data_IF_880129068380
#
_entry.id   IF_880129068380
#
_cell.length_a   1.000
_cell.length_b   1.000
_cell.length_c   1.000
_cell.angle_alpha   90.00
_cell.angle_beta   90.00
_cell.angle_gamma   90.00
#
_symmetry.space_group_name_H-M   'P 1'
#
loop_
_entity.id
_entity.type
_entity.pdbx_description
1 polymer ?
#
# COMPACT_ATOMS: atom_id res chain seq x y z
N UNK A 1 0.01 -17.13 7.56
CA UNK A 1 0.00 -15.50 6.87
C UNK A 1 0.52 -14.65 7.54
N UNK A 2 1.70 -13.37 7.24
CA UNK A 2 1.94 -12.55 8.26
C UNK A 2 0.86 -11.80 8.10
N UNK A 3 0.23 -11.14 8.86
CA UNK A 3 -0.66 -9.79 8.45
C UNK A 3 0.04 -8.48 7.84
N UNK A 4 -0.76 -8.06 7.55
CA UNK A 4 -0.55 -6.44 6.29
C UNK A 4 -0.09 -5.42 7.03
N UNK A 5 -1.03 -5.61 8.60
CA UNK A 5 -0.55 -4.61 9.75
C UNK A 5 0.66 -4.97 10.05
N UNK A 6 1.87 -5.39 10.46
CA UNK A 6 2.85 -6.21 11.18
C UNK A 6 3.39 -5.96 10.04
N UNK A 7 3.30 -6.34 8.63
CA UNK A 7 4.14 -5.53 7.03
C UNK A 7 4.57 -4.35 7.32
N UNK A 8 3.08 -3.59 7.42
CA UNK A 8 2.99 -1.82 7.69
C UNK A 8 4.14 -1.51 8.99
N UNK A 9 4.34 -1.81 10.17
CA UNK A 9 4.66 -1.57 11.10
C UNK A 9 6.53 -1.83 11.00
N UNK A 10 6.91 -2.99 10.33
CA UNK A 10 8.34 -3.32 9.47
C UNK A 10 8.45 -2.41 8.51
N UNK A 11 7.79 -1.74 7.78
CA UNK A 11 7.96 -0.65 7.16
C UNK A 11 8.29 0.47 7.11
N UNK A 12 7.39 1.01 8.29
CA UNK A 12 7.92 2.00 9.38
C UNK A 12 9.08 2.20 10.18
N UNK A 13 10.16 0.97 10.21
CA UNK A 13 10.78 0.82 10.94
C UNK A 13 12.20 2.52 10.71
N UNK A 14 12.80 2.76 11.57
CA UNK A 14 13.89 4.01 11.47
C UNK A 14 15.13 3.35 10.91
N UNK A 15 15.63 2.05 10.83
CA UNK A 15 16.17 1.18 10.45
C UNK A 15 16.70 1.24 9.32
N UNK A 16 15.32 1.89 8.18
CA UNK A 16 15.61 1.78 6.40
C UNK A 16 15.97 3.12 5.97
N UNK A 17 16.42 4.03 6.95
CA UNK A 17 15.93 5.58 6.80
C UNK A 17 17.81 5.40 6.05
N UNK A 18 18.46 4.74 6.53
CA UNK A 18 19.63 4.62 6.39
C UNK A 18 20.52 4.20 4.55
N UNK A 19 19.47 3.24 3.93
CA UNK A 19 19.54 2.52 3.11
C UNK A 19 19.55 3.88 1.65
N UNK A 20 20.32 4.68 1.01
CA UNK A 20 20.37 4.64 -0.01
C UNK A 20 19.45 4.24 -1.30
N UNK A 21 19.08 5.01 -2.59
CA UNK A 21 18.15 4.41 -3.46
C UNK A 21 19.43 3.12 -4.64
N UNK A 22 19.99 3.69 -4.76
CA UNK A 22 21.26 2.80 -4.99
C UNK A 22 21.26 1.30 -4.41
N UNK A 23 21.61 0.90 -3.17
CA UNK A 23 21.28 -0.07 -2.62
C UNK A 23 19.85 -0.88 -1.93
N UNK A 24 18.91 0.00 -2.50
CA UNK A 24 17.61 -0.48 -2.02
C UNK A 24 16.90 0.70 -2.30
N UNK A 25 16.56 0.06 -4.07
CA UNK A 25 15.41 0.73 -4.64
C UNK A 25 14.05 0.55 -4.03
N UNK A 26 13.21 1.08 -5.00
CA UNK A 26 11.67 0.84 -4.87
C UNK A 26 11.32 -0.62 -4.41
N UNK A 27 11.81 -1.35 -5.38
CA UNK A 27 11.42 -3.04 -5.43
C UNK A 27 11.71 -3.56 -4.19
N UNK A 28 13.19 -3.67 -4.62
CA UNK A 28 14.06 -3.81 -2.93
C UNK A 28 14.03 -3.52 -1.49
N UNK A 29 13.23 -2.35 -1.46
CA UNK A 29 12.66 -2.34 -0.25
C UNK A 29 11.61 -2.83 0.23
N UNK A 30 10.20 -3.20 -0.93
CA UNK A 30 9.09 -3.58 -0.09
C UNK A 30 9.72 -4.98 -0.24
N UNK A 31 10.31 -5.68 -0.97
CA UNK A 31 11.41 -7.07 -1.07
C UNK A 31 11.83 -7.53 0.34
N UNK A 32 12.55 -6.30 0.69
CA UNK A 32 13.55 -6.47 1.94
C UNK A 32 12.13 -6.91 3.07
N UNK A 33 11.39 -5.53 3.24
CA UNK A 33 10.82 -5.65 4.35
C UNK A 33 9.29 -6.54 4.06
N UNK A 34 9.09 -6.92 2.85
CA UNK A 34 8.63 -8.84 3.26
C UNK A 34 9.45 -9.88 3.62
N UNK A 35 10.87 -9.28 3.23
CA UNK A 35 11.80 -10.86 3.96
C UNK A 35 11.81 -10.28 5.69
N UNK A 36 11.93 -9.33 6.37
CA UNK A 36 12.00 -9.05 7.43
C UNK A 36 10.90 -9.00 8.68
N UNK A 37 9.85 -9.28 7.67
CA UNK A 37 8.57 -9.26 8.26
C UNK A 37 7.79 -11.03 8.27
N UNK A 38 9.21 -11.72 7.82
CA UNK A 38 8.94 -13.37 7.83
C UNK A 38 8.26 -13.54 6.44
N UNK A 39 7.94 -13.22 5.62
CA UNK A 39 7.53 -13.72 3.87
C UNK A 39 8.16 -14.06 3.18
N UNK A 40 8.42 -15.14 3.30
CA UNK A 40 9.22 -16.82 3.12
C UNK A 40 8.64 -16.88 1.49
N UNK A 41 9.02 -17.30 0.22
CA UNK A 41 9.02 -18.41 -0.33
C UNK A 41 8.88 -20.00 0.39
N UNK A 42 7.71 -20.80 -0.22
CA UNK A 42 8.12 -22.31 0.42
C UNK A 42 9.62 -22.62 0.88
N UNK A 43 10.22 -22.64 0.34
CA UNK A 43 12.16 -22.72 0.09
C UNK A 43 13.13 -22.24 1.12
N UNK A 44 12.11 -21.35 1.93
CA UNK A 44 13.05 -20.56 2.83
C UNK A 44 13.56 -19.05 1.58
N UNK A 45 13.44 -19.04 0.84
CA UNK A 45 14.10 -17.64 -0.14
C UNK A 45 13.59 -16.92 -0.17
N UNK A 46 14.01 -15.42 -0.39
CA UNK A 46 13.47 -14.35 -0.78
C UNK A 46 12.45 -14.18 -1.61
N UNK A 47 11.11 -13.70 -1.75
CA UNK A 47 10.71 -13.04 -2.94
C UNK A 47 11.30 -12.16 -3.55
N UNK A 48 11.70 -12.37 -4.99
CA UNK A 48 12.89 -11.58 -5.69
C UNK A 48 11.86 -11.12 -7.30
N UNK A 49 11.02 -9.92 -7.57
CA UNK A 49 10.87 -9.97 -8.72
C UNK A 49 11.46 -9.15 -9.51
N UNK A 50 11.21 -8.74 -10.84
CA UNK A 50 11.90 -8.00 -11.81
C UNK A 50 10.82 -6.62 -12.23
N UNK A 51 11.39 -5.83 -11.10
CA UNK A 51 10.84 -4.38 -11.19
C UNK A 51 9.40 -4.90 -10.45
N UNK A 52 9.07 -3.31 -10.68
CA UNK A 52 7.72 -2.60 -10.04
C UNK A 52 6.43 -3.09 -10.93
N UNK A 53 6.69 -3.26 -12.27
CA UNK A 53 5.82 -4.04 -13.50
C UNK A 53 5.63 -5.71 -12.54
N UNK A 54 6.75 -6.00 -12.52
CA UNK A 54 6.37 -7.62 -12.20
C UNK A 54 5.85 -7.95 -10.95
N UNK A 55 5.59 -6.79 -10.01
CA UNK A 55 4.75 -6.93 -8.81
C UNK A 55 3.26 -6.69 -9.12
N UNK A 56 3.20 -5.53 -9.76
CA UNK A 56 1.85 -4.68 -10.18
C UNK A 56 1.37 -6.22 -11.02
N UNK A 57 1.83 -6.93 -11.74
CA UNK A 57 0.95 -7.76 -12.60
C UNK A 57 0.98 -9.30 -12.16
N UNK A 58 1.84 -9.67 -10.99
CA UNK A 58 2.00 -10.79 -10.49
C UNK A 58 1.81 -11.14 -8.82
N UNK A 59 2.12 -10.14 -8.07
CA UNK A 59 2.00 -10.50 -6.77
C UNK A 59 0.92 -10.16 -5.76
N UNK A 60 -0.17 -9.19 -6.72
CA UNK A 60 -1.50 -8.88 -6.19
C UNK A 60 -2.38 -9.72 -6.10
N UNK A 61 -3.51 -10.42 -5.21
CA UNK A 61 -4.68 -10.69 -4.96
C UNK A 61 -5.68 -9.66 -5.48
N UNK A 62 -5.08 -8.46 -5.23
CA UNK A 62 -6.72 -7.19 -5.93
C UNK A 62 -5.82 -5.81 -5.83
N UNK A 63 -6.04 -5.34 -6.83
CA UNK A 63 -5.38 -4.12 -7.47
C UNK A 63 -6.64 -3.04 -8.04
N UNK A 64 -6.38 -2.04 -7.59
CA UNK A 64 -7.29 -0.56 -7.95
C UNK A 64 -6.54 0.57 -8.13
N UNK A 65 -7.72 1.67 -8.06
CA UNK A 65 -7.39 3.44 -8.21
C UNK A 65 -7.23 3.59 -6.39
N UNK A 66 -7.08 4.38 -5.62
CA UNK A 66 -7.03 4.55 -4.48
C UNK A 66 -8.21 4.82 -4.07
N UNK A 67 -9.28 5.25 -4.51
CA UNK A 67 -10.72 5.51 -5.13
C UNK A 67 -11.56 4.74 -4.50
N UNK A 68 -11.35 3.57 -5.46
CA UNK A 68 -11.65 1.63 -5.47
C UNK A 68 -11.30 1.10 -4.05
N UNK A 69 -10.12 0.92 -3.88
CA UNK A 69 -9.62 0.54 -2.84
C UNK A 69 -10.45 1.24 -1.49
N UNK A 70 -11.07 2.35 -1.16
CA UNK A 70 -11.26 3.42 0.23
C UNK A 70 -13.18 2.56 -0.41
N UNK A 71 -13.64 2.48 -1.32
CA UNK A 71 -15.09 2.37 -1.87
C UNK A 71 -15.22 0.58 -1.45
N UNK A 72 -14.27 -0.21 -1.70
CA UNK A 72 -14.47 -1.40 -1.64
C UNK A 72 -14.22 -2.12 0.09
N UNK A 73 -13.07 -1.23 0.61
CA UNK A 73 -12.72 -1.42 1.82
C UNK A 73 -12.50 -0.41 3.14
N UNK A 74 -13.74 0.57 3.26
CA UNK A 74 -13.94 1.69 3.65
C UNK A 74 -12.71 2.39 4.06
N UNK A 75 -11.53 1.97 4.40
CA UNK A 75 -10.45 2.76 4.32
C UNK A 75 -9.12 2.29 3.70
N UNK A 76 -8.05 2.18 3.17
CA UNK A 76 -7.26 1.89 2.87
C UNK A 76 -6.17 1.31 3.57
N UNK A 77 -5.95 -0.17 3.72
CA UNK A 77 -5.78 -1.45 4.23
C UNK A 77 -4.24 -0.73 4.61
N UNK A 78 -3.82 -0.31 6.00
CA UNK A 78 -2.38 -0.96 6.04
C UNK A 78 -1.41 -2.06 5.43
N UNK A 79 -0.05 -1.52 4.69
CA UNK A 79 0.40 -2.97 4.62
C UNK A 79 0.20 -2.57 2.77
N UNK A 80 -0.93 -2.06 2.41
CA UNK A 80 -1.12 -2.55 1.27
C UNK A 80 0.57 -1.60 0.22
N UNK A 81 0.45 -2.10 -0.94
CA UNK A 81 1.65 -1.96 -1.91
C UNK A 81 0.96 -0.26 -2.85
N UNK A 82 1.41 0.68 -2.51
CA UNK A 82 1.06 1.88 -3.45
C UNK A 82 1.92 1.63 -4.83
N UNK A 83 1.00 2.05 -5.85
CA UNK A 83 1.60 2.37 -7.01
C UNK A 83 1.84 3.54 -7.80
N UNK A 84 2.90 3.87 -8.43
CA UNK A 84 2.95 5.08 -9.73
C UNK A 84 2.22 4.01 -11.27
N UNK A 85 1.44 4.56 -11.75
CA UNK A 85 0.73 3.45 -12.71
C UNK A 85 0.67 4.28 -13.51
N UNK A 86 1.17 4.81 -15.14
CA UNK A 86 0.97 5.43 -16.31
C UNK A 86 0.90 4.42 -17.05
N UNK A 87 0.26 5.43 -18.50
CA UNK A 87 0.09 4.26 -19.55
C UNK A 87 1.41 3.64 -20.22
N UNK A 88 0.87 2.42 -20.57
CA UNK A 88 1.31 1.50 -21.40
C UNK A 88 2.63 1.87 -22.14
N UNK A 89 2.77 2.58 -23.08
CA UNK A 89 3.62 3.78 -23.38
C UNK A 89 4.68 4.23 -23.34
N UNK A 90 5.33 4.24 -21.89
CA UNK A 90 5.97 4.34 -21.84
C UNK A 90 7.69 3.64 -21.25
N UNK A 91 7.62 2.66 -21.31
CA UNK A 91 8.44 1.59 -21.52
C UNK A 91 8.41 0.32 -22.33
N UNK A 92 8.81 0.72 -23.53
CA UNK A 92 8.57 -0.10 -24.86
C UNK A 92 9.24 -1.18 -24.55
N UNK A 93 10.43 -0.83 -24.89
CA UNK A 93 11.85 -1.64 -24.14
C UNK A 93 11.57 -2.73 -23.34
N UNK A 94 10.50 -2.96 -22.39
CA UNK A 94 10.15 -4.11 -21.67
C UNK A 94 9.45 -4.28 -21.81
N UNK A 95 8.32 -4.67 -22.82
CA UNK A 95 7.14 -5.25 -23.29
C UNK A 95 6.02 -5.20 -22.49
N UNK A 96 5.53 -4.39 -22.11
CA UNK A 96 4.66 -3.62 -21.50
C UNK A 96 3.38 -3.05 -22.15
N UNK A 97 3.13 -3.86 -22.91
CA UNK A 97 2.18 -3.26 -23.57
C UNK A 97 0.84 -4.16 -23.54
N UNK A 98 0.26 -4.48 -22.48
CA UNK A 98 -1.08 -5.77 -22.19
C UNK A 98 -1.87 -4.87 -21.65
N UNK A 99 -1.72 -3.33 -21.88
CA UNK A 99 -2.97 -2.62 -21.59
C UNK A 99 -3.13 -2.18 -19.58
N UNK A 100 -2.10 -2.84 -19.11
CA UNK A 100 -2.16 -3.28 -17.80
C UNK A 100 -1.40 -1.60 -17.22
N UNK A 101 -1.18 -1.41 -17.96
CA UNK A 101 -0.24 0.15 -17.39
C UNK A 101 1.51 -0.30 -17.41
N UNK A 102 2.17 0.99 -17.16
CA UNK A 102 3.51 1.23 -16.70
C UNK A 102 3.66 1.29 -15.34
N UNK A 103 3.68 0.30 -14.23
CA UNK A 103 3.93 0.28 -12.50
C UNK A 103 5.56 0.70 -12.47
N UNK A 104 5.76 2.39 -12.55
CA UNK A 104 6.87 2.47 -12.74
C UNK A 104 7.67 2.73 -10.73
N UNK A 105 6.88 2.72 -10.18
CA UNK A 105 7.15 3.29 -8.82
C UNK A 105 6.01 2.24 -7.89
N UNK A 106 6.81 1.59 -6.70
CA UNK A 106 6.07 1.18 -5.98
C UNK A 106 6.89 1.44 -4.75
N UNK A 107 5.58 1.52 -3.34
CA UNK A 107 5.76 1.53 -2.08
C UNK A 107 5.25 1.06 -0.90
N UNK A 108 5.23 1.14 0.06
CA UNK A 108 4.29 0.58 1.43
C UNK A 108 3.43 1.50 2.55
N UNK A 109 2.13 1.46 1.88
CA UNK A 109 1.07 2.15 3.01
C UNK A 109 1.25 2.01 4.31
N UNK A 110 1.43 2.95 5.07
CA UNK A 110 2.07 2.84 6.37
C UNK A 110 0.67 3.01 7.52
N UNK A 111 0.10 3.68 7.06
CA UNK A 111 -1.34 4.10 7.31
C UNK A 111 -1.20 5.81 7.74
N UNK A 112 -2.19 6.30 8.26
CA UNK A 112 -2.40 7.68 8.78
C UNK A 112 -2.19 9.08 7.31
N UNK A 113 -2.67 8.18 5.57
CA UNK A 113 -2.50 8.95 4.86
C UNK A 113 -0.81 8.48 3.48
N UNK A 114 0.56 7.65 4.49
CA UNK A 114 1.48 7.71 4.48
C UNK A 114 1.66 6.38 4.14
N UNK A 115 2.73 7.09 2.96
CA UNK A 115 3.59 5.65 2.44
C UNK A 115 4.86 5.71 2.20
N UNK A 116 5.60 4.75 3.16
CA UNK A 116 6.96 4.53 2.87
C UNK A 116 7.40 3.65 2.24
N UNK A 117 8.63 4.58 0.85
CA UNK A 117 9.21 3.96 -0.24
C UNK A 117 10.65 4.64 -0.51
N UNK A 118 11.51 3.87 -1.38
CA UNK A 118 12.63 4.05 -1.62
C UNK A 118 12.61 4.94 -3.00
N UNK A 119 13.26 6.19 -3.36
CA UNK A 119 12.93 6.97 -4.37
C UNK A 119 14.40 7.58 -4.36
N UNK A 120 14.70 7.64 -5.62
CA UNK A 120 15.87 8.97 -6.20
C UNK A 120 14.82 10.20 -6.80
N UNK A 121 14.73 11.45 -6.22
CA UNK A 121 13.82 12.40 -6.68
C UNK A 121 14.53 13.65 -6.51
N UNK A 122 15.11 14.61 -7.67
CA UNK A 122 15.70 15.61 -7.55
C UNK A 122 14.08 16.59 -6.87
N UNK A 123 13.23 16.64 -7.25
CA UNK A 123 11.78 17.25 -6.47
C UNK A 123 11.65 17.51 -5.38
N UNK A 124 12.03 16.20 -4.66
CA UNK A 124 11.89 15.59 -3.06
C UNK A 124 13.03 16.17 -2.71
N UNK A 125 14.47 16.28 -3.14
CA UNK A 125 15.65 16.35 -2.85
C UNK A 125 16.21 14.97 -2.19
N UNK A 126 15.59 13.65 -2.20
CA UNK A 126 15.44 12.24 -1.34
C UNK A 126 16.21 11.58 -2.42
N UNK A 127 17.06 10.93 -1.52
CA UNK A 127 17.90 9.83 -2.17
C UNK A 127 17.76 8.53 -1.15
N UNK A 128 16.86 7.28 -1.38
CA UNK A 128 17.03 6.63 -0.55
C UNK A 128 14.95 6.42 0.15
N UNK A 129 15.22 5.15 1.19
CA UNK A 129 14.18 5.08 1.66
C UNK A 129 13.35 6.57 2.74
N UNK A 130 12.26 6.68 2.46
CA UNK A 130 11.62 7.56 3.46
C UNK A 130 9.68 7.57 3.11
N UNK A 131 9.21 8.51 3.51
CA UNK A 131 7.83 9.09 3.94
C UNK A 131 7.60 9.82 2.90
N UNK A 132 5.93 9.73 2.42
CA UNK A 132 5.31 10.47 1.61
C UNK A 132 4.08 10.51 1.54
N UNK A 133 3.09 10.98 0.88
CA UNK A 133 1.49 11.19 1.08
C UNK A 133 1.36 9.93 0.13
N UNK A 134 0.10 9.89 0.59
CA UNK A 134 -0.56 8.78 -0.79
C UNK A 134 -1.00 9.11 -1.85
N UNK A 135 -1.14 10.42 -2.03
CA UNK A 135 -1.42 11.49 -2.43
C UNK A 135 -0.57 11.41 -4.28
N UNK A 136 0.54 11.04 -3.48
CA UNK A 136 1.75 10.84 -4.75
C UNK A 136 1.75 9.34 -5.50
N UNK A 137 0.85 8.73 -5.12
CA UNK A 137 0.69 7.63 -6.32
C UNK A 137 -1.04 7.34 -6.54
N UNK A 138 -0.87 6.88 -7.14
CA UNK A 138 -2.41 6.49 -8.17
C UNK A 138 -3.13 5.00 -8.20
N UNK A 139 -2.63 3.91 -7.49
CA UNK A 139 -2.99 3.14 -7.80
C UNK A 139 -2.82 1.72 -6.60
N UNK A 140 -3.40 0.84 -6.06
CA UNK A 140 -3.62 0.48 -5.15
C UNK A 140 -3.44 -1.12 -5.05
N UNK A 141 -2.74 -1.60 -4.41
CA UNK A 141 -2.57 -3.28 -4.31
C UNK A 141 -2.78 -4.13 -3.47
N UNK A 142 -3.37 -5.06 -3.49
CA UNK A 142 -2.97 -6.32 -1.98
C UNK A 142 -2.11 -7.41 -2.53
N UNK A 143 -1.18 -7.33 -1.82
CA UNK A 143 0.10 -8.58 -1.88
C UNK A 143 -0.47 -9.56 -1.24
N UNK A 144 -0.51 -10.95 -2.47
CA UNK A 144 -1.56 -12.14 -1.98
C UNK A 144 -0.28 -13.10 -0.93
N UNK A 145 1.17 -12.69 -0.54
CA UNK A 145 1.25 -13.03 0.41
C UNK A 145 1.12 -12.38 1.89
N UNK A 146 0.34 -11.77 1.91
CA UNK A 146 -0.13 -10.86 3.32
C UNK A 146 -1.43 -10.94 3.73
N UNK A 147 -1.89 -11.36 4.99
CA UNK A 147 -2.55 -11.51 5.50
C UNK A 147 -3.50 -9.78 5.50
N UNK A 148 -4.36 -9.72 4.97
CA UNK A 148 -5.46 -8.29 5.08
C UNK A 148 -6.35 -8.49 6.15
N UNK A 149 -6.92 -8.52 7.40
CA UNK A 149 -8.19 -8.15 7.81
C UNK A 149 -9.21 -7.42 7.34
N UNK A 150 -9.39 -7.41 6.05
CA UNK A 150 -10.28 -6.35 5.33
C UNK A 150 -11.97 -7.16 5.58
N UNK A 151 -12.21 -7.89 6.49
CA UNK A 151 -13.38 -8.28 6.99
C UNK A 151 -13.33 -7.24 8.57
N UNK A 152 -12.41 -7.00 9.47
CA UNK A 152 -12.35 -6.29 10.52
C UNK A 152 -12.82 -4.55 10.10
N UNK A 153 -11.53 -4.58 9.17
CA UNK A 153 -11.84 -2.96 8.42
C UNK A 153 -13.74 -2.87 8.45
N UNK A 154 -13.97 -3.36 7.31
CA UNK A 154 -15.58 -3.16 7.06
C UNK A 154 -16.86 -2.94 7.81
N UNK A 155 -16.44 -3.93 9.42
CA UNK A 155 -17.13 -4.14 10.94
C UNK A 155 -16.82 -2.83 11.20
N UNK A 156 -15.31 -2.21 11.33
CA UNK A 156 -15.53 -1.17 11.95
C UNK A 156 -15.95 0.07 11.59
N UNK A 157 -15.94 0.18 10.49
CA UNK A 157 -16.67 1.26 9.17
C UNK A 157 -18.43 1.20 9.07
N UNK A 158 -18.65 -0.47 9.26
CA UNK A 158 -20.40 -0.25 9.74
C UNK A 158 -20.66 -0.01 10.85
N UNK A 159 -19.99 -0.25 12.08
CA UNK A 159 -20.23 -0.16 13.56
C UNK A 159 -19.96 1.60 13.89
N UNK A 160 -19.18 2.16 13.47
CA UNK A 160 -18.66 3.79 13.46
C UNK A 160 -20.02 4.60 12.67
N UNK A 161 -20.31 3.84 11.34
CA UNK A 161 -21.58 4.54 10.58
C UNK A 161 -23.04 4.20 11.70
N UNK A 162 -23.05 3.12 12.15
CA UNK A 162 -24.61 3.22 13.23
C UNK A 162 -24.40 3.76 14.41
N UNK A 163 -23.19 4.24 14.41
CA UNK A 163 -22.76 4.80 16.35
C UNK A 163 -23.44 6.45 15.73
N UNK A 164 -22.88 6.84 14.44
CA UNK A 164 -22.97 8.07 14.03
C UNK A 164 -24.59 8.56 14.08
N UNK A 165 -25.22 7.37 13.28
CA UNK A 165 -26.55 7.34 13.22
C UNK A 165 -27.50 7.48 14.40
N UNK A 166 -27.17 6.58 15.40
CA UNK A 166 -27.44 6.73 16.72
C UNK A 166 -27.26 7.74 17.30
N UNK A 167 -26.27 8.51 17.67
CA UNK A 167 -25.80 9.91 18.18
C UNK A 167 -26.83 11.10 17.37
N UNK A 168 -26.59 11.08 15.93
CA UNK A 168 -28.08 11.78 15.71
C UNK A 168 -29.49 12.03 15.89
N UNK A 169 -29.60 10.51 16.18
CA UNK A 169 -31.27 10.47 16.38
C UNK A 169 -31.60 10.58 17.82
N UNK A 170 -30.57 10.39 18.98
CA UNK A 170 -30.45 10.79 19.95
C UNK A 170 -30.29 12.18 20.52
N UNK A 171 -29.80 13.10 19.65
CA UNK A 171 -29.80 14.38 19.27
C UNK A 171 -31.20 15.04 18.84
N UNK A 172 -31.84 14.46 17.91
CA UNK A 172 -33.25 15.18 17.20
C UNK A 172 -34.01 14.49 18.54
N UNK A 173 -33.80 13.55 19.53
CA UNK A 173 -35.12 13.34 20.28
C UNK A 173 -34.77 14.56 21.25
N UNK A 174 -33.73 14.44 21.88
CA UNK A 174 -33.68 15.56 23.38
C UNK A 174 -34.16 16.75 22.60
N UNK A 175 -33.93 17.41 21.00
CA UNK A 175 -34.37 18.67 21.08
C UNK A 175 -36.62 18.47 20.65
N UNK A 176 -36.73 17.26 20.68
CA UNK A 176 -38.54 17.16 21.02
C UNK A 176 -38.84 17.39 22.15
N UNK A 177 -37.93 16.77 23.42
CA UNK A 177 -38.69 16.78 24.60
C UNK A 177 -37.91 17.72 25.64
N UNK A 178 -37.42 19.20 25.06
CA UNK A 178 -37.15 20.33 25.30
C UNK A 178 -38.20 21.32 24.64
#
# INVERSE_FOLDING_TARGET
MVSAAYFAEVADRPEYDKYKYEQLDCQGFVEKVLYDSGVRKPDGSRYNRRGSNSMWRSALSWRGTIAEAVQKFGTLPAGAWAFIVTDDGGEKDRGYTDGEGNASHVGIYVGGGMVRDSTRSTKTKRDGVGSRSINDFNMIGLCKYLDYDVQNVNNKSQIKSILDDIENKLRELREVLL
#
